data_IF_237300589163
#
_entry.id   IF_237300589163
#
_cell.length_a   1.000
_cell.length_b   1.000
_cell.length_c   1.000
_cell.angle_alpha   90.00
_cell.angle_beta   90.00
_cell.angle_gamma   90.00
#
_symmetry.space_group_name_H-M   'P 1'
#
loop_
_entity.id
_entity.type
_entity.pdbx_description
1 polymer ?
#
# COMPACT_ATOMS: atom_id res chain seq x y z
N UNK A 1 -37.80 -53.65 35.64
CA UNK A 1 -36.90 -52.40 35.77
C UNK A 1 -36.07 -52.15 34.41
N UNK A 2 -36.14 -52.98 33.42
CA UNK A 2 -35.75 -52.92 32.30
C UNK A 2 -36.05 -51.99 30.56
N UNK A 3 -36.93 -51.41 30.91
CA UNK A 3 -37.65 -50.57 29.65
C UNK A 3 -37.36 -48.53 29.85
N UNK A 4 -36.23 -48.45 30.33
CA UNK A 4 -36.67 -47.04 30.44
C UNK A 4 -34.77 -46.88 29.31
N UNK A 5 -33.94 -47.75 29.43
CA UNK A 5 -32.73 -47.50 29.13
C UNK A 5 -32.72 -47.17 27.17
N UNK A 6 -33.56 -47.70 26.47
CA UNK A 6 -33.88 -48.21 25.03
C UNK A 6 -34.33 -46.30 24.34
N UNK A 7 -33.97 -45.69 24.72
CA UNK A 7 -34.22 -44.18 24.51
C UNK A 7 -33.13 -43.26 23.85
N UNK A 8 -31.72 -43.41 24.70
CA UNK A 8 -30.32 -42.72 24.72
C UNK A 8 -29.74 -42.90 23.22
N UNK A 9 -30.73 -41.79 22.29
CA UNK A 9 -30.07 -41.14 21.08
C UNK A 9 -28.62 -41.28 21.43
N UNK A 10 -27.43 -41.29 20.10
CA UNK A 10 -26.39 -41.01 19.62
C UNK A 10 -26.33 -39.57 19.73
N UNK A 11 -25.02 -39.35 20.07
CA UNK A 11 -25.24 -37.40 20.01
C UNK A 11 -24.24 -37.13 18.63
N UNK A 12 -25.15 -36.36 18.23
CA UNK A 12 -25.55 -35.68 16.78
C UNK A 12 -23.93 -35.01 16.62
N UNK A 13 -23.35 -34.49 17.09
CA UNK A 13 -22.21 -33.89 17.00
C UNK A 13 -20.91 -34.74 16.16
N UNK A 14 -20.12 -35.72 16.98
CA UNK A 14 -19.25 -36.20 16.10
C UNK A 14 -19.99 -36.67 15.43
N UNK A 15 -21.14 -37.34 14.94
CA UNK A 15 -21.50 -38.20 13.55
C UNK A 15 -21.26 -37.20 12.86
N UNK A 16 -21.91 -36.12 12.70
CA UNK A 16 -21.98 -34.82 12.08
C UNK A 16 -20.48 -34.50 11.42
N UNK A 17 -19.63 -34.51 12.46
CA UNK A 17 -18.26 -34.02 12.29
C UNK A 17 -17.19 -35.31 11.52
N UNK A 18 -17.53 -36.59 11.66
CA UNK A 18 -17.05 -37.78 11.01
C UNK A 18 -17.61 -37.53 9.50
N UNK A 19 -19.22 -37.29 9.16
CA UNK A 19 -19.65 -37.24 8.23
C UNK A 19 -19.01 -35.90 6.83
N UNK A 20 -18.79 -34.91 7.78
CA UNK A 20 -17.97 -33.67 7.50
C UNK A 20 -16.61 -34.30 7.06
N UNK A 21 -16.40 -34.92 7.79
CA UNK A 21 -14.61 -35.20 7.45
C UNK A 21 -14.38 -36.41 6.43
N UNK A 22 -15.31 -37.12 6.24
CA UNK A 22 -15.10 -38.34 5.54
C UNK A 22 -15.66 -37.79 4.41
N UNK A 23 -16.63 -36.97 4.46
CA UNK A 23 -17.03 -36.76 2.77
C UNK A 23 -18.30 -37.55 1.87
N UNK A 24 -17.66 -38.29 0.97
CA UNK A 24 -18.16 -39.07 0.31
C UNK A 24 -17.47 -40.55 0.16
N UNK A 25 -16.81 -40.78 1.24
CA UNK A 25 -15.93 -41.98 1.16
C UNK A 25 -16.93 -42.86 2.11
N UNK A 26 -17.62 -43.98 1.53
CA UNK A 26 -18.40 -44.80 2.45
C UNK A 26 -17.42 -45.35 3.40
N UNK A 27 -18.13 -44.69 4.38
CA UNK A 27 -17.32 -44.67 6.08
C UNK A 27 -18.53 -44.90 6.40
N UNK A 28 -20.03 -45.49 5.93
CA UNK A 28 -21.45 -45.51 7.33
C UNK A 28 -20.87 -47.14 7.52
N UNK A 29 -20.22 -48.40 6.91
CA UNK A 29 -19.96 -48.98 7.43
C UNK A 29 -18.85 -48.55 9.07
N UNK A 30 -17.95 -47.72 9.26
CA UNK A 30 -17.31 -47.43 10.32
C UNK A 30 -17.79 -46.28 11.34
N UNK A 31 -18.54 -45.84 11.05
CA UNK A 31 -19.81 -45.18 12.11
C UNK A 31 -20.79 -45.79 12.76
N UNK A 32 -21.39 -47.34 11.17
CA UNK A 32 -22.15 -48.40 12.21
C UNK A 32 -21.71 -49.14 13.59
N UNK A 33 -20.50 -49.51 13.24
CA UNK A 33 -19.59 -50.42 14.26
C UNK A 33 -19.66 -49.33 15.52
N UNK A 34 -19.26 -47.97 15.73
CA UNK A 34 -19.01 -47.29 16.78
C UNK A 34 -20.64 -46.80 17.91
N UNK A 35 -21.29 -47.06 16.40
CA UNK A 35 -22.96 -46.78 17.16
C UNK A 35 -23.16 -48.03 18.09
N UNK A 36 -22.75 -49.07 17.37
CA UNK A 36 -22.96 -50.56 18.25
C UNK A 36 -22.37 -50.46 19.30
N UNK A 37 -21.29 -50.09 19.68
CA UNK A 37 -20.71 -50.16 21.17
C UNK A 37 -21.29 -48.80 21.93
N UNK A 38 -21.58 -48.07 21.54
CA UNK A 38 -22.33 -46.91 22.18
C UNK A 38 -23.41 -47.41 22.96
N UNK A 39 -24.11 -47.85 22.08
CA UNK A 39 -25.41 -49.03 22.79
C UNK A 39 -25.28 -49.91 23.85
N UNK A 40 -23.98 -51.14 23.64
CA UNK A 40 -23.32 -51.93 24.57
C UNK A 40 -22.93 -51.19 25.71
N UNK A 41 -22.06 -50.31 25.63
CA UNK A 41 -21.16 -49.14 26.62
C UNK A 41 -22.73 -48.80 27.47
N UNK A 42 -23.88 -48.32 26.82
CA UNK A 42 -24.79 -47.61 27.33
C UNK A 42 -25.73 -48.86 28.41
N UNK A 43 -25.57 -50.08 27.98
CA UNK A 43 -26.22 -51.27 28.44
C UNK A 43 -25.43 -51.23 29.73
N UNK A 44 -24.28 -51.74 30.15
CA UNK A 44 -23.17 -52.17 30.55
C UNK A 44 -22.43 -50.98 31.92
N UNK A 45 -22.72 -49.65 31.48
CA UNK A 45 -21.93 -48.54 32.08
C UNK A 45 -22.74 -46.94 31.96
N UNK A 46 -22.69 -46.20 33.02
CA UNK A 46 -23.03 -44.99 32.78
C UNK A 46 -23.44 -44.00 31.83
N UNK A 47 -24.29 -43.16 31.20
CA UNK A 47 -24.80 -42.73 29.71
C UNK A 47 -23.72 -41.62 29.72
N UNK A 48 -22.98 -41.27 30.84
CA UNK A 48 -21.86 -39.95 30.71
C UNK A 48 -20.70 -41.04 29.96
N UNK A 49 -20.31 -42.43 30.40
CA UNK A 49 -18.95 -42.65 29.94
C UNK A 49 -19.41 -42.98 28.65
N UNK A 50 -20.44 -43.15 28.53
CA UNK A 50 -20.91 -43.95 27.26
C UNK A 50 -20.49 -43.21 25.60
N UNK A 51 -21.12 -42.09 26.29
CA UNK A 51 -20.90 -40.21 24.90
C UNK A 51 -19.47 -40.12 25.12
N UNK A 52 -18.91 -39.66 26.59
CA UNK A 52 -17.27 -39.47 26.11
C UNK A 52 -16.34 -40.50 25.29
N UNK A 53 -16.62 -41.56 25.47
CA UNK A 53 -15.78 -42.75 24.64
C UNK A 53 -16.31 -43.02 23.08
N UNK A 54 -17.64 -42.43 22.93
CA UNK A 54 -17.97 -42.20 21.62
C UNK A 54 -17.28 -41.15 20.70
N UNK A 55 -17.44 -40.31 21.61
CA UNK A 55 -16.77 -39.04 21.18
C UNK A 55 -14.95 -39.23 20.62
N UNK A 56 -14.36 -39.89 21.80
CA UNK A 56 -12.97 -40.48 21.46
C UNK A 56 -12.47 -41.59 20.21
N UNK A 57 -13.69 -42.46 20.02
CA UNK A 57 -13.66 -43.73 18.83
C UNK A 57 -13.74 -42.78 17.84
N UNK A 58 -14.80 -42.16 17.77
CA UNK A 58 -14.77 -41.29 15.97
C UNK A 58 -13.79 -40.08 15.84
N UNK A 59 -13.41 -39.49 16.84
CA UNK A 59 -12.06 -38.95 16.54
C UNK A 59 -11.36 -39.75 16.42
N UNK A 60 -10.49 -40.81 16.89
CA UNK A 60 -10.13 -41.83 16.56
C UNK A 60 -9.93 -41.97 15.13
N UNK A 61 -10.90 -42.40 14.42
CA UNK A 61 -11.30 -43.00 13.42
C UNK A 61 -11.36 -42.14 12.28
N UNK A 62 -11.48 -40.77 12.39
CA UNK A 62 -10.89 -39.79 11.52
C UNK A 62 -9.59 -39.41 11.12
N UNK A 63 -8.61 -39.95 12.17
CA UNK A 63 -7.11 -39.94 11.95
C UNK A 63 -7.01 -41.59 11.60
N UNK A 64 -7.57 -42.47 11.42
CA UNK A 64 -7.44 -43.92 11.37
C UNK A 64 -6.84 -44.24 9.93
N UNK A 65 -5.57 -44.66 9.89
CA UNK A 65 -4.88 -45.04 8.24
C UNK A 65 -6.63 -45.86 7.54
N UNK A 66 -7.49 -46.24 8.00
CA UNK A 66 -8.61 -46.86 7.37
C UNK A 66 -9.11 -45.51 6.47
N UNK A 67 -9.63 -44.83 7.11
CA UNK A 67 -10.03 -43.66 6.69
C UNK A 67 -8.94 -42.81 5.37
N UNK A 68 -7.45 -42.51 5.98
CA UNK A 68 -6.58 -41.64 5.39
C UNK A 68 -6.39 -43.13 3.58
N UNK A 69 -6.43 -44.13 3.50
CA UNK A 69 -6.60 -45.30 2.58
C UNK A 69 -7.72 -45.31 1.93
N UNK A 70 -8.80 -44.59 2.61
CA UNK A 70 -10.11 -44.94 1.23
C UNK A 70 -10.15 -43.39 0.81
N UNK A 71 -9.68 -42.52 1.41
CA UNK A 71 -10.11 -40.97 0.96
C UNK A 71 -8.57 -41.32 -0.61
N UNK A 72 -7.24 -41.11 0.15
CA UNK A 72 -6.61 -41.66 -0.89
C UNK A 72 -6.35 -42.83 -1.96
N UNK A 73 -7.59 -43.69 -2.36
CA UNK A 73 -7.67 -44.91 -3.11
C UNK A 73 -8.67 -44.07 -4.32
N UNK A 74 -9.49 -42.93 -3.52
CA UNK A 74 -10.42 -42.10 -4.77
C UNK A 74 -9.68 -41.22 -4.90
N UNK A 75 -8.99 -40.15 -4.18
CA UNK A 75 -8.26 -39.52 -4.45
C UNK A 75 -7.17 -39.64 -6.02
N UNK A 76 -6.96 -40.35 -6.26
CA UNK A 76 -6.39 -41.50 -7.76
C UNK A 76 -6.92 -40.85 -8.73
N UNK A 77 -8.37 -41.13 -8.94
CA UNK A 77 -9.25 -41.00 -9.76
C UNK A 77 -9.84 -39.56 -10.06
N UNK A 78 -9.57 -38.72 -9.39
CA UNK A 78 -9.46 -37.01 -9.76
C UNK A 78 -8.27 -36.03 -9.54
N UNK A 79 -7.12 -36.68 -9.66
CA UNK A 79 -5.68 -35.76 -10.21
C UNK A 79 -5.89 -35.37 -11.03
N UNK A 80 -6.45 -33.95 -10.82
CA UNK A 80 -6.07 -32.83 -11.58
C UNK A 80 -4.69 -31.98 -11.20
N UNK A 81 -4.00 -32.96 -12.05
CA UNK A 81 -2.52 -33.30 -12.00
C UNK A 81 -2.55 -32.32 -13.35
N UNK A 82 -1.68 -31.00 -13.05
CA UNK A 82 -1.27 -29.88 -14.29
C UNK A 82 -0.16 -30.84 -15.42
N UNK A 83 -0.74 -31.29 -15.84
CA UNK A 83 0.19 -32.24 -16.87
C UNK A 83 0.76 -30.93 -17.55
N UNK A 84 1.77 -31.09 -17.20
CA UNK A 84 3.17 -29.92 -17.74
C UNK A 84 3.15 -30.26 -19.16
N UNK A 85 2.90 -31.00 -19.66
CA UNK A 85 3.13 -31.50 -21.27
C UNK A 85 1.73 -31.56 -21.83
N UNK A 86 0.61 -30.70 -21.21
CA UNK A 86 -0.59 -30.47 -22.05
C UNK A 86 -0.06 -28.81 -22.08
N UNK A 87 0.44 -28.60 -21.15
CA UNK A 87 0.21 -26.64 -21.16
C UNK A 87 1.44 -26.18 -22.41
N UNK A 88 2.57 -27.02 -22.12
CA UNK A 88 3.29 -26.85 -22.95
C UNK A 88 3.19 -27.20 -24.83
N UNK A 89 2.19 -28.00 -24.70
CA UNK A 89 1.17 -28.53 -26.00
C UNK A 89 0.55 -27.01 -26.38
N UNK A 90 -0.48 -26.77 -25.44
CA UNK A 90 -1.10 -25.69 -25.34
C UNK A 90 -0.52 -23.93 -25.96
N UNK A 91 0.72 -23.73 -25.15
CA UNK A 91 1.82 -22.57 -25.36
C UNK A 91 2.31 -22.20 -26.95
N UNK A 92 2.73 -23.95 -27.07
CA UNK A 92 2.88 -24.32 -28.75
C UNK A 92 1.65 -23.94 -29.71
N UNK A 93 1.05 -24.46 -29.42
CA UNK A 93 -0.52 -24.07 -30.42
C UNK A 93 -0.37 -22.76 -30.28
N UNK A 94 -0.64 -22.25 -29.27
CA UNK A 94 -0.72 -20.75 -29.63
C UNK A 94 0.08 -20.07 -29.78
N UNK A 95 1.22 -20.06 -29.62
CA UNK A 95 2.21 -19.65 -30.66
C UNK A 95 2.32 -19.76 -31.86
N UNK A 96 2.20 -21.12 -32.35
CA UNK A 96 2.15 -21.41 -33.57
C UNK A 96 0.93 -20.31 -34.74
N UNK A 97 -0.35 -20.31 -33.49
CA UNK A 97 -1.76 -19.61 -33.85
C UNK A 97 -1.05 -18.08 -34.36
N UNK A 98 -0.73 -17.65 -33.27
CA UNK A 98 -0.41 -15.80 -33.49
C UNK A 98 1.12 -15.76 -34.31
N UNK A 99 1.61 -16.95 -35.04
CA UNK A 99 2.32 -16.55 -36.60
C UNK A 99 1.51 -17.08 -37.35
N UNK A 100 0.65 -17.58 -37.45
CA UNK A 100 -0.07 -17.74 -38.65
C UNK A 100 -1.08 -16.76 -38.79
N UNK A 101 -1.76 -15.97 -38.28
CA UNK A 101 -2.53 -14.35 -38.30
C UNK A 101 -1.79 -13.32 -37.58
N UNK A 102 -0.42 -13.26 -38.90
CA UNK A 102 0.45 -11.85 -38.21
C UNK A 102 -0.28 -10.94 -37.87
N UNK A 103 -1.19 -10.53 -38.65
CA UNK A 103 -1.75 -8.62 -39.39
C UNK A 103 -2.76 -8.83 -37.22
N UNK A 104 -3.67 -9.65 -37.25
CA UNK A 104 -4.33 -9.76 -36.41
C UNK A 104 -4.07 -9.62 -34.88
N UNK A 105 -2.82 -10.57 -34.66
CA UNK A 105 -1.90 -10.42 -33.56
C UNK A 105 -1.00 -9.48 -33.29
N UNK A 106 -0.50 -8.57 -34.54
CA UNK A 106 0.33 -7.56 -34.48
C UNK A 106 -0.38 -6.51 -34.06
N UNK A 107 -1.52 -6.05 -34.40
CA UNK A 107 -2.80 -5.06 -34.21
C UNK A 107 -2.74 -5.18 -32.08
N UNK A 108 -3.25 -6.53 -32.08
CA UNK A 108 -3.00 -6.76 -30.75
C UNK A 108 -2.39 -6.34 -29.62
N UNK A 109 -1.56 -7.02 -30.37
CA UNK A 109 -0.14 -6.64 -28.95
C UNK A 109 0.40 -5.44 -29.26
N UNK A 110 0.21 -4.24 -30.42
CA UNK A 110 0.44 -2.83 -30.15
C UNK A 110 -0.60 -1.99 -29.03
N UNK A 111 -1.92 -2.39 -29.73
CA UNK A 111 -2.83 -1.76 -28.49
C UNK A 111 -3.04 -2.18 -27.00
N UNK A 112 -2.74 -3.84 -26.88
CA UNK A 112 -2.24 -4.23 -25.48
C UNK A 112 -0.95 -3.42 -24.85
N UNK A 113 0.26 -3.54 -25.79
CA UNK A 113 1.22 -3.04 -25.18
C UNK A 113 0.91 -1.16 -24.92
N UNK A 114 0.52 -0.22 -26.04
CA UNK A 114 0.20 0.72 -25.88
C UNK A 114 -0.98 1.49 -24.23
N UNK A 115 -1.91 0.33 -24.52
CA UNK A 115 -2.63 0.56 -23.40
C UNK A 115 -2.02 0.66 -21.61
N UNK A 116 -1.20 -0.60 -21.73
CA UNK A 116 -0.55 -0.98 -20.40
C UNK A 116 0.69 0.26 -20.17
N UNK A 117 1.19 0.69 -21.69
CA UNK A 117 2.07 1.54 -20.74
C UNK A 117 1.61 2.52 -20.51
N UNK A 118 0.40 3.03 -21.07
CA UNK A 118 -0.08 4.80 -20.55
C UNK A 118 -0.79 4.17 -19.36
N UNK A 119 -1.41 3.22 -19.18
CA UNK A 119 -1.89 2.62 -17.84
C UNK A 119 -0.77 2.96 -16.48
N UNK A 120 0.49 2.01 -16.81
CA UNK A 120 1.51 2.59 -15.90
C UNK A 120 2.00 3.77 -15.71
N UNK A 121 2.51 4.72 -16.72
CA UNK A 121 2.90 5.82 -16.59
C UNK A 121 1.74 6.50 -15.85
N UNK A 122 0.23 6.51 -16.52
CA UNK A 122 -0.68 7.05 -15.57
C UNK A 122 -0.55 6.44 -14.09
N UNK A 123 -0.26 5.63 -13.36
CA UNK A 123 -0.15 4.46 -11.80
C UNK A 123 1.16 5.34 -11.73
N UNK A 124 2.65 5.39 -11.91
CA UNK A 124 3.47 6.12 -11.65
C UNK A 124 3.31 7.51 -11.62
N UNK A 125 2.52 8.10 -12.24
CA UNK A 125 2.53 9.74 -12.12
C UNK A 125 1.59 9.72 -11.21
N UNK A 126 0.50 8.92 -10.53
CA UNK A 126 -0.34 9.53 -9.81
C UNK A 126 0.12 8.73 -8.06
N UNK A 127 1.22 8.18 -8.34
CA UNK A 127 2.14 7.58 -6.39
C UNK A 127 3.31 8.97 -6.95
N UNK A 128 3.55 9.37 -8.12
CA UNK A 128 4.62 10.37 -7.60
C UNK A 128 3.87 11.89 -7.35
N UNK A 129 2.81 11.94 -7.49
CA UNK A 129 1.94 12.98 -6.81
C UNK A 129 1.49 12.78 -5.23
N UNK A 130 1.07 11.90 -5.32
CA UNK A 130 1.07 11.19 -3.52
C UNK A 130 2.12 11.27 -2.74
N UNK A 131 3.25 10.64 -3.02
CA UNK A 131 4.36 10.51 -2.32
C UNK A 131 4.54 11.99 -2.14
N UNK A 132 5.13 13.03 -3.37
CA UNK A 132 5.17 14.46 -3.01
C UNK A 132 4.53 15.49 -2.04
N UNK A 133 3.35 14.95 -2.03
CA UNK A 133 2.49 15.24 -0.96
C UNK A 133 2.85 15.01 0.77
N UNK A 134 3.58 13.63 0.63
CA UNK A 134 3.28 12.41 1.88
C UNK A 134 4.46 12.65 2.73
N UNK A 135 5.84 13.12 2.17
CA UNK A 135 6.86 13.14 3.03
C UNK A 135 7.03 13.97 4.20
N UNK A 136 5.68 15.12 4.18
CA UNK A 136 5.79 15.73 5.54
C UNK A 136 5.07 14.89 7.01
N UNK A 137 5.85 15.36 8.02
CA UNK A 137 5.42 14.16 9.07
C UNK A 137 3.99 15.23 9.22
N UNK A 138 4.06 16.40 9.58
CA UNK A 138 2.64 17.19 10.01
C UNK A 138 1.88 17.35 8.79
N UNK A 139 1.29 16.96 7.90
CA UNK A 139 0.96 16.90 6.44
C UNK A 139 -0.60 17.46 7.30
N UNK A 140 -1.68 16.45 8.11
CA UNK A 140 -2.40 16.89 8.96
C UNK A 140 -2.50 17.49 9.68
N UNK A 141 -1.68 18.70 10.02
CA UNK A 141 -1.48 20.13 10.62
C UNK A 141 -1.17 20.92 9.73
N UNK A 142 -0.76 21.29 8.92
CA UNK A 142 -0.40 21.86 7.62
C UNK A 142 -1.44 22.29 6.74
N UNK A 143 -1.57 24.35 6.56
CA UNK A 143 -3.17 24.42 5.86
C UNK A 143 -2.60 25.55 5.41
N UNK A 144 -3.05 25.58 4.23
CA UNK A 144 -2.74 26.84 3.18
C UNK A 144 -3.88 27.68 3.25
N UNK A 145 -3.98 28.83 3.68
CA UNK A 145 -4.63 30.09 3.45
C UNK A 145 -4.94 30.58 2.15
N UNK A 146 -6.32 30.35 1.78
CA UNK A 146 -6.89 30.82 0.01
C UNK A 146 -7.40 32.02 0.52
N UNK A 147 -7.98 32.81 -0.91
CA UNK A 147 -8.44 33.61 -0.63
C UNK A 147 -9.22 33.42 -2.04
N UNK A 148 -10.94 33.53 -1.61
CA UNK A 148 -11.87 33.33 -2.51
C UNK A 148 -12.69 34.83 -2.26
N UNK A 149 -12.43 35.98 -3.82
CA UNK A 149 -13.40 36.43 -3.90
C UNK A 149 -14.95 36.32 -4.66
N UNK A 150 -15.46 36.76 -3.82
CA UNK A 150 -17.41 36.67 -4.98
C UNK A 150 -17.99 37.73 -5.03
N UNK A 151 -17.50 38.34 -6.40
CA UNK A 151 -17.79 39.00 -7.11
C UNK A 151 -19.47 38.95 -8.21
N UNK A 152 -19.79 39.66 -7.60
CA UNK A 152 -21.61 39.74 -8.25
C UNK A 152 -21.80 38.30 -9.48
N UNK A 153 -20.65 38.49 -10.43
CA UNK A 153 -20.00 37.92 -11.72
C UNK A 153 -19.40 36.43 -11.75
N UNK A 154 -18.73 36.81 -10.89
CA UNK A 154 -17.55 35.92 -11.02
C UNK A 154 -17.01 35.50 -9.64
N UNK A 155 -17.08 33.74 -9.74
CA UNK A 155 -15.87 32.89 -7.81
C UNK A 155 -14.87 32.86 -8.43
N UNK A 156 -13.78 33.92 -7.96
CA UNK A 156 -12.37 33.83 -7.98
C UNK A 156 -11.57 33.39 -7.14
N UNK A 157 -10.85 32.03 -6.83
CA UNK A 157 -10.33 31.29 -5.90
C UNK A 157 -9.02 32.24 -5.97
N UNK A 158 -7.52 32.18 -5.42
CA UNK A 158 -6.89 32.35 -5.33
C UNK A 158 -5.53 31.67 -4.73
N UNK A 159 -5.24 30.94 -4.76
CA UNK A 159 -4.07 30.75 -3.80
C UNK A 159 -3.17 31.42 -2.80
N UNK A 160 -3.21 32.44 -2.93
CA UNK A 160 -2.41 33.63 -2.79
C UNK A 160 -3.24 34.20 -1.66
N UNK A 161 -2.54 34.68 -0.51
CA UNK A 161 -3.12 35.89 1.02
C UNK A 161 -2.33 36.85 0.99
N UNK A 162 -3.36 38.05 1.42
CA UNK A 162 -2.38 39.41 1.68
C UNK A 162 -1.22 38.83 2.41
N UNK A 163 -0.26 39.74 2.40
CA UNK A 163 0.75 39.34 3.25
C UNK A 163 0.62 40.00 4.68
N UNK A 164 -0.28 40.94 4.85
CA UNK A 164 -0.18 41.48 6.86
C UNK A 164 -0.80 40.96 7.20
N UNK A 165 -2.23 39.40 6.51
CA UNK A 165 -2.71 38.62 7.39
C UNK A 165 -2.14 37.79 8.34
N UNK A 166 -0.96 37.31 7.83
CA UNK A 166 -0.43 36.37 8.71
C UNK A 166 -0.09 37.14 10.14
N UNK A 167 0.23 38.58 10.09
CA UNK A 167 1.10 39.33 11.43
C UNK A 167 -0.31 39.57 11.99
N UNK A 168 -1.79 39.54 11.35
CA UNK A 168 -3.01 39.75 12.48
C UNK A 168 -3.64 38.60 12.80
N UNK A 169 -3.53 37.10 12.21
CA UNK A 169 -3.76 36.35 12.20
C UNK A 169 -2.61 35.73 13.74
N UNK A 170 -1.39 35.83 13.85
CA UNK A 170 -0.10 35.65 14.84
C UNK A 170 -0.93 36.28 15.89
N UNK A 171 -1.33 37.78 16.12
CA UNK A 171 -2.21 38.40 17.32
C UNK A 171 -3.58 37.74 17.77
N UNK A 172 -4.58 37.64 16.68
CA UNK A 172 -5.82 37.48 16.82
C UNK A 172 -6.46 35.79 17.02
N UNK A 173 -5.97 34.97 16.77
CA UNK A 173 -5.91 33.50 16.21
C UNK A 173 -5.20 32.46 17.31
N UNK A 174 -5.64 32.31 18.47
CA UNK A 174 -5.74 31.11 19.42
C UNK A 174 -5.35 29.96 18.85
N UNK A 175 -4.29 29.07 18.68
CA UNK A 175 -3.89 27.39 18.38
C UNK A 175 -2.93 27.39 16.74
N UNK A 176 -2.44 28.43 16.45
CA UNK A 176 -1.37 28.66 15.49
C UNK A 176 -0.19 28.28 15.93
N UNK A 177 0.19 27.20 15.69
CA UNK A 177 1.67 26.64 16.39
C UNK A 177 2.72 27.76 16.24
N UNK A 178 2.59 27.70 14.30
CA UNK A 178 3.56 28.05 13.25
C UNK A 178 3.36 29.11 11.81
N UNK A 179 3.70 29.83 11.56
CA UNK A 179 3.18 30.39 10.45
C UNK A 179 4.23 30.66 9.62
N UNK A 180 4.18 30.47 8.57
CA UNK A 180 5.31 30.52 7.51
C UNK A 180 4.35 31.08 6.10
N UNK A 181 5.41 32.31 5.28
CA UNK A 181 4.75 33.01 4.26
C UNK A 181 5.49 32.39 3.13
N UNK A 182 5.04 32.15 1.62
CA UNK A 182 5.86 32.14 0.58
C UNK A 182 5.64 33.36 -0.36
N UNK A 183 6.73 34.07 -1.07
CA UNK A 183 6.46 34.89 -2.01
C UNK A 183 7.04 34.13 -2.94
N UNK A 184 6.13 34.12 -4.13
CA UNK A 184 7.06 34.14 -5.92
C UNK A 184 7.68 35.06 -6.35
N UNK A 185 8.31 34.71 -7.55
CA UNK A 185 9.27 35.57 -8.34
C UNK A 185 10.62 36.23 -8.00
N UNK A 186 11.48 35.47 -6.74
CA UNK A 186 13.11 35.12 -7.51
C UNK A 186 13.21 34.75 -8.63
N UNK A 187 13.86 35.37 -9.66
CA UNK A 187 14.20 35.45 -10.72
C UNK A 187 15.50 36.05 -10.67
N UNK A 188 16.52 35.59 -11.19
CA UNK A 188 17.71 36.16 -11.56
C UNK A 188 19.12 34.99 -12.45
N UNK A 189 19.99 35.70 -12.96
CA UNK A 189 21.17 35.14 -13.84
C UNK A 189 22.31 35.38 -12.26
N UNK A 190 22.78 34.19 -12.31
CA UNK A 190 24.09 33.93 -11.79
C UNK A 190 25.21 34.09 -11.99
N UNK A 191 25.94 34.65 -11.92
CA UNK A 191 27.55 34.45 -12.86
C UNK A 191 28.42 34.58 -11.70
N UNK A 192 29.42 33.37 -11.99
CA UNK A 192 30.13 32.55 -10.52
C UNK A 192 31.23 32.30 -11.48
N UNK A 193 30.87 32.07 -12.80
CA UNK A 193 32.40 31.80 -13.18
C UNK A 193 32.21 32.54 -14.91
N UNK A 194 33.93 32.82 -15.31
CA UNK A 194 33.41 33.72 -16.91
C UNK A 194 33.01 32.95 -17.76
N UNK A 195 31.99 33.56 -18.07
CA UNK A 195 31.00 33.12 -19.38
C UNK A 195 30.28 32.14 -18.87
N UNK A 196 29.67 32.12 -17.65
CA UNK A 196 28.56 31.02 -17.67
C UNK A 196 27.24 31.76 -16.78
N UNK A 197 25.83 32.31 -17.38
CA UNK A 197 24.93 32.80 -16.93
C UNK A 197 24.16 31.42 -16.61
N UNK A 198 23.54 31.25 -15.20
CA UNK A 198 23.09 30.21 -14.58
C UNK A 198 21.93 30.85 -14.32
N UNK A 199 20.49 30.35 -14.76
CA UNK A 199 19.18 31.15 -14.10
C UNK A 199 19.05 30.58 -12.59
N UNK A 200 18.74 31.11 -12.10
CA UNK A 200 18.26 31.07 -10.74
C UNK A 200 16.57 31.29 -10.65
N UNK A 201 15.76 30.45 -9.83
CA UNK A 201 14.68 30.53 -10.00
C UNK A 201 14.16 30.31 -8.70
N UNK A 202 13.44 30.74 -7.49
CA UNK A 202 13.10 30.40 -6.27
C UNK A 202 11.67 31.32 -5.48
N UNK A 203 11.82 30.86 -4.35
CA UNK A 203 10.52 31.71 -3.41
C UNK A 203 11.35 32.40 -2.27
N UNK A 204 10.67 33.25 -1.92
CA UNK A 204 11.15 33.67 -0.51
C UNK A 204 10.24 32.80 0.38
N UNK A 205 10.74 32.46 1.64
CA UNK A 205 10.01 32.23 2.50
C UNK A 205 10.60 32.49 4.24
N UNK A 206 10.17 32.64 5.07
CA UNK A 206 10.33 33.42 6.34
C UNK A 206 11.39 31.84 6.98
N UNK A 207 12.18 32.49 8.09
CA UNK A 207 12.62 32.00 8.89
C UNK A 207 11.99 30.14 9.59
N UNK A 208 10.83 30.31 9.50
CA UNK A 208 10.26 28.91 10.19
C UNK A 208 9.30 28.10 9.18
N UNK A 209 9.96 28.32 8.00
CA UNK A 209 9.97 27.45 7.00
C UNK A 209 10.35 25.86 7.42
N UNK A 210 11.53 25.58 7.77
CA UNK A 210 12.13 24.77 8.54
C UNK A 210 11.13 23.66 9.33
N UNK A 211 10.86 24.71 10.09
CA UNK A 211 10.20 24.33 11.49
C UNK A 211 8.47 23.46 10.93
N UNK A 212 8.03 24.31 9.82
CA UNK A 212 7.12 23.35 9.24
C UNK A 212 7.20 22.26 8.63
N UNK A 213 8.29 22.65 7.75
CA UNK A 213 8.55 21.78 6.47
C UNK A 213 9.54 21.08 6.97
N UNK A 214 9.67 19.89 6.61
CA UNK A 214 10.66 18.27 7.25
C UNK A 214 11.60 18.47 6.16
N UNK A 215 11.78 19.44 5.48
CA UNK A 215 13.21 19.03 4.54
C UNK A 215 14.50 19.07 4.77
N UNK A 216 14.92 18.06 4.78
CA UNK A 216 16.58 17.32 5.51
C UNK A 216 17.28 17.81 4.98
N UNK A 217 18.50 19.12 5.16
CA UNK A 217 19.80 20.15 4.61
C UNK A 217 21.25 19.08 4.70
N UNK A 218 21.25 18.90 3.43
CA UNK A 218 22.59 18.06 3.37
C UNK A 218 24.09 19.01 3.93
N UNK A 219 23.86 20.02 4.39
CA UNK A 219 24.60 20.78 4.94
C UNK A 219 24.32 21.97 5.96
N UNK A 220 24.69 22.70 6.20
CA UNK A 220 24.61 23.75 7.09
C UNK A 220 23.56 23.35 8.22
N UNK A 221 22.62 24.73 8.92
CA UNK A 221 21.96 24.51 9.87
C UNK A 221 20.78 25.15 9.34
N UNK A 222 19.94 24.49 9.96
CA UNK A 222 17.91 24.42 9.34
C UNK A 222 17.46 26.18 10.31
N UNK A 223 18.17 25.80 11.36
CA UNK A 223 17.29 26.90 12.00
C UNK A 223 17.97 28.27 11.91
N UNK A 224 18.68 28.82 11.31
CA UNK A 224 20.04 29.51 10.75
C UNK A 224 19.62 30.39 9.66
N UNK A 225 19.56 29.08 8.52
CA UNK A 225 19.65 29.04 7.25
C UNK A 225 18.63 31.01 6.56
N UNK A 226 17.61 30.80 7.27
CA UNK A 226 16.55 31.64 6.85
C UNK A 226 16.51 33.12 7.67
N UNK A 227 17.47 33.41 8.56
CA UNK A 227 17.33 34.24 9.54
C UNK A 227 17.65 35.43 9.41
N UNK A 228 18.10 35.56 8.59
CA UNK A 228 18.90 37.02 7.87
C UNK A 228 18.69 36.96 6.52
N UNK A 229 18.52 38.59 6.34
CA UNK A 229 17.56 38.93 4.51
C UNK A 229 19.07 38.40 3.76
N UNK A 230 18.73 38.04 2.45
CA UNK A 230 19.81 37.23 1.27
C UNK A 230 20.45 36.25 1.59
N UNK A 231 20.14 35.84 2.87
CA UNK A 231 20.69 33.96 2.94
C UNK A 231 19.25 33.17 1.72
N UNK A 232 20.14 32.71 0.85
CA UNK A 232 20.16 31.38 0.25
C UNK A 232 20.22 29.99 0.38
N UNK A 233 19.03 28.85 0.66
CA UNK A 233 19.50 27.47 0.55
C UNK A 233 18.93 27.32 -1.01
N UNK A 234 20.10 26.45 -1.30
CA UNK A 234 20.50 26.38 -2.92
C UNK A 234 19.97 24.54 -2.53
N UNK A 235 19.32 23.74 -3.49
CA UNK A 235 19.26 22.62 -3.42
C UNK A 235 20.64 21.75 -4.32
N UNK A 236 20.26 20.55 -3.99
CA UNK A 236 21.90 20.19 -4.48
C UNK A 236 22.52 20.29 -5.58
N UNK A 237 21.43 20.12 -6.91
CA UNK A 237 21.45 19.88 -8.24
C UNK A 237 21.93 21.58 -8.55
N UNK A 238 21.77 22.50 -7.92
CA UNK A 238 22.17 23.95 -8.29
C UNK A 238 23.42 24.20 -7.39
N UNK A 239 23.75 23.56 -5.85
CA UNK A 239 24.79 23.58 -5.85
C UNK A 239 25.79 23.03 -6.33
N UNK A 240 25.56 22.36 -7.09
CA UNK A 240 26.65 21.51 -7.73
C UNK A 240 27.02 22.42 -9.07
N UNK A 241 25.96 22.74 -9.46
CA UNK A 241 25.76 22.91 -10.56
C UNK A 241 26.95 24.54 -10.74
N UNK A 242 26.69 25.59 -9.78
CA UNK A 242 27.43 26.74 -8.95
C UNK A 242 28.79 26.26 -8.76
N UNK A 243 28.95 25.48 -7.54
CA UNK A 243 30.16 25.38 -7.06
C UNK A 243 31.24 23.99 -7.35
N UNK A 244 30.43 23.24 -7.77
CA UNK A 244 30.90 21.97 -8.20
C UNK A 244 31.23 20.81 -6.85
N UNK A 245 32.54 20.40 -6.20
CA UNK A 245 32.92 20.27 -5.50
C UNK A 245 33.28 20.74 -4.18
N UNK A 246 32.95 21.84 -4.65
CA UNK A 246 33.48 23.32 -3.40
C UNK A 246 32.24 23.44 -2.04
N UNK A 247 32.66 23.41 -1.28
CA UNK A 247 31.63 23.91 -0.21
C UNK A 247 31.22 25.19 -0.24
N UNK A 248 29.54 25.15 -0.45
CA UNK A 248 29.07 26.11 -0.50
C UNK A 248 28.79 27.31 0.56
N UNK A 249 28.73 26.81 1.49
CA UNK A 249 28.45 27.39 2.76
C UNK A 249 29.26 28.97 3.08
N UNK A 250 29.06 30.03 3.37
CA UNK A 250 29.37 31.52 3.28
C UNK A 250 30.18 32.11 2.25
N UNK A 251 29.87 31.61 1.04
CA UNK A 251 30.12 31.71 -0.20
C UNK A 251 28.89 32.95 -0.82
N UNK A 252 29.31 33.92 -1.72
CA UNK A 252 28.98 34.53 -2.20
C UNK A 252 28.27 34.59 -3.75
N UNK A 253 27.23 34.59 -3.93
CA UNK A 253 26.29 34.58 -5.65
C UNK A 253 26.39 36.16 -6.26
N UNK A 254 26.67 36.49 -6.44
CA UNK A 254 26.19 38.10 -7.36
C UNK A 254 25.04 37.20 -8.19
N UNK A 255 24.34 38.21 -8.35
CA UNK A 255 23.01 38.23 -9.03
C UNK A 255 23.44 39.58 -9.98
N UNK A 256 22.99 39.47 -11.35
CA UNK A 256 23.56 40.44 -12.61
C UNK A 256 22.32 41.81 -12.10
N UNK A 257 21.58 41.86 -11.45
CA UNK A 257 20.50 42.63 -10.56
C UNK A 257 21.06 43.44 -9.56
N UNK A 258 22.25 42.92 -8.94
CA UNK A 258 23.19 43.66 -8.07
C UNK A 258 22.66 43.35 -6.68
N UNK A 259 21.86 42.46 -6.60
CA UNK A 259 21.40 41.23 -5.41
C UNK A 259 22.54 40.39 -4.98
N UNK A 260 23.24 40.17 -3.81
CA UNK A 260 24.00 39.62 -3.63
C UNK A 260 23.62 38.62 -2.46
N UNK A 261 23.39 37.56 -2.66
CA UNK A 261 23.32 36.17 -1.73
C UNK A 261 24.40 35.43 -1.16
N UNK A 262 24.01 34.80 0.08
CA UNK A 262 25.21 34.25 0.70
C UNK A 262 24.27 33.09 1.62
#
# INVERSE_FOLDING_TARGET
MASEKQKVKVPSLPTRLFEWYCGPAAAEDLLGDAEELFYENVKSRSTGFAKRKYWLRVLSLMFSYAVRKRKSKRQSNSDASINYGLIQNYIKIAFRSLMRQKTFSIINIICLSVGMSVGLLALAAWVDITEADDFHTKRDRIYRIITSIDDKNDKNTYASSSAPLAAQLKESASGIEQMVQFNKGFSGEATLRENSAIPLSGYYATDNFFNVFDFTLTQGNAGTALAHPFNIVLTRELSEKLFGTINPIGKIIPIKDGVILK
#
